data_IF_726399372183
#
_entry.id   IF_726399372183
#
_cell.length_a   1.000
_cell.length_b   1.000
_cell.length_c   1.000
_cell.angle_alpha   90.00
_cell.angle_beta   90.00
_cell.angle_gamma   90.00
#
_symmetry.space_group_name_H-M   'P 1'
#
loop_
_entity.id
_entity.type
_entity.pdbx_description
1 polymer ?
#
# COMPACT_ATOMS: atom_id res chain seq x y z
N UNK A 1 -13.07 3.71 -2.30
CA UNK A 1 -11.76 4.18 -2.00
C UNK A 1 -10.88 3.86 -2.99
N UNK A 2 -10.42 3.68 -3.74
CA UNK A 2 -9.40 2.37 -5.06
C UNK A 2 -8.66 3.52 -5.79
N UNK A 3 -8.39 4.70 -5.64
CA UNK A 3 -7.43 6.11 -6.83
C UNK A 3 -6.43 6.01 -5.39
N UNK A 4 -5.76 5.48 -4.76
CA UNK A 4 -4.59 5.29 -3.06
C UNK A 4 -4.62 6.21 -2.61
N UNK A 5 -5.84 7.21 -2.21
CA UNK A 5 -6.47 7.36 -0.86
C UNK A 5 -6.47 6.17 -0.19
N UNK A 6 -5.65 5.16 0.60
CA UNK A 6 -5.48 4.49 1.22
C UNK A 6 -4.80 4.48 2.78
N UNK A 7 -3.97 6.05 2.43
CA UNK A 7 -3.86 5.81 4.24
C UNK A 7 -5.08 6.39 5.43
N UNK A 8 -4.99 5.94 6.26
CA UNK A 8 -5.67 6.67 7.29
C UNK A 8 -5.63 7.81 7.38
N UNK A 9 -4.54 8.07 7.90
CA UNK A 9 -4.45 9.49 8.42
C UNK A 9 -4.86 10.95 7.30
N UNK A 10 -4.81 10.12 6.08
CA UNK A 10 -5.57 11.20 4.44
C UNK A 10 -6.52 11.28 4.60
N UNK A 11 -7.25 9.81 4.91
CA UNK A 11 -8.55 9.45 5.29
C UNK A 11 -9.74 10.38 6.19
N UNK A 12 -8.74 10.93 7.47
CA UNK A 12 -9.26 11.08 8.81
C UNK A 12 -9.31 13.01 8.63
N UNK A 13 -8.34 13.38 7.55
CA UNK A 13 -8.42 14.58 7.53
C UNK A 13 -9.05 15.86 6.71
N UNK A 14 -10.10 16.49 7.23
CA UNK A 14 -10.92 17.53 6.38
C UNK A 14 -10.01 17.94 4.93
N UNK A 15 -11.08 17.67 3.83
CA UNK A 15 -10.71 17.75 2.46
C UNK A 15 -9.17 19.32 2.58
N UNK A 16 -10.11 20.47 2.94
CA UNK A 16 -8.64 21.81 2.70
C UNK A 16 -7.80 21.78 3.45
N UNK A 17 -7.39 20.32 4.07
CA UNK A 17 -5.79 19.83 4.59
C UNK A 17 -5.17 19.14 3.93
N UNK A 18 -6.32 18.74 3.41
CA UNK A 18 -5.01 17.57 1.97
C UNK A 18 -4.32 17.83 1.05
N UNK A 19 -3.15 17.91 1.03
CA UNK A 19 -2.18 18.16 -0.56
C UNK A 19 -2.99 17.91 -1.63
N UNK A 20 -2.43 19.01 -2.98
CA UNK A 20 -3.08 18.85 -4.29
C UNK A 20 -3.43 17.59 -4.56
N UNK A 21 -2.41 16.70 -4.30
CA UNK A 21 -2.55 15.51 -4.80
C UNK A 21 -3.19 14.30 -4.71
N UNK A 22 -3.92 14.37 -3.21
CA UNK A 22 -4.96 14.07 -2.19
C UNK A 22 -6.50 14.44 -2.51
N UNK A 23 -6.42 15.88 -2.94
CA UNK A 23 -7.73 16.83 -3.28
C UNK A 23 -7.97 15.89 -4.38
N UNK A 24 -7.26 15.68 -5.86
CA UNK A 24 -7.36 15.42 -7.30
C UNK A 24 -7.62 13.91 -7.13
N UNK A 25 -7.28 13.14 -6.20
CA UNK A 25 -7.77 12.05 -6.23
C UNK A 25 -9.00 11.66 -5.37
N UNK A 26 -9.49 12.62 -4.59
CA UNK A 26 -10.75 13.09 -3.98
C UNK A 26 -11.63 13.08 -4.81
N UNK A 27 -11.54 14.40 -5.47
CA UNK A 27 -12.21 14.86 -6.86
C UNK A 27 -12.60 13.92 -7.36
N UNK A 28 -12.20 12.97 -8.03
CA UNK A 28 -11.82 11.83 -9.76
C UNK A 28 -12.61 10.75 -8.47
N UNK A 29 -12.68 10.33 -7.08
CA UNK A 29 -13.33 9.50 -6.54
C UNK A 29 -15.03 9.55 -5.91
N UNK A 30 -14.85 11.30 -6.05
CA UNK A 30 -16.20 11.61 -5.81
C UNK A 30 -17.22 11.42 -7.33
N UNK A 31 -16.17 12.24 -7.97
CA UNK A 31 -17.08 12.31 -9.76
C UNK A 31 -17.25 11.13 -10.27
N UNK A 32 -16.80 10.13 -10.15
CA UNK A 32 -16.55 8.72 -10.69
C UNK A 32 -17.87 7.73 -10.28
N UNK A 33 -18.38 8.30 -12.26
CA UNK A 33 -19.69 7.16 -11.73
C UNK A 33 -19.77 6.32 -13.85
N UNK A 34 -21.01 5.99 -13.82
CA UNK A 34 -21.25 5.35 -15.21
C UNK A 34 -21.62 6.88 -15.96
N UNK A 35 -21.22 6.91 -16.92
CA UNK A 35 -21.14 8.38 -18.17
C UNK A 35 -20.17 9.70 -17.60
N UNK A 36 -19.41 9.43 -16.75
CA UNK A 36 -18.92 10.74 -16.25
C UNK A 36 -17.69 11.32 -17.29
N UNK A 37 -17.60 12.49 -17.04
CA UNK A 37 -16.24 12.98 -17.90
C UNK A 37 -15.12 13.35 -16.58
N UNK A 38 -14.02 13.23 -17.35
CA UNK A 38 -13.21 13.73 -16.28
C UNK A 38 -12.47 14.25 -16.84
N UNK A 39 -12.20 16.04 -16.76
CA UNK A 39 -11.15 16.53 -17.62
C UNK A 39 -9.93 16.91 -17.13
N UNK A 40 -9.18 17.80 -17.27
CA UNK A 40 -7.54 18.16 -16.57
C UNK A 40 -7.51 16.98 -16.11
N UNK A 41 -7.34 15.69 -16.21
CA UNK A 41 -6.33 14.62 -15.82
C UNK A 41 -5.37 14.48 -15.83
N UNK A 42 -4.58 14.43 -14.54
CA UNK A 42 -3.14 14.23 -14.33
C UNK A 42 -2.61 15.49 -14.26
N UNK A 43 -3.26 16.34 -14.42
CA UNK A 43 -2.47 18.08 -14.71
C UNK A 43 -1.62 18.88 -13.48
N UNK A 44 -2.35 18.45 -12.49
CA UNK A 44 -1.70 18.91 -11.12
C UNK A 44 -1.05 17.54 -10.76
N UNK A 45 -0.65 16.15 -11.51
CA UNK A 45 0.37 15.14 -10.74
C UNK A 45 1.49 15.44 -11.19
N UNK A 46 2.19 15.05 -10.18
CA UNK A 46 3.61 14.20 -10.79
C UNK A 46 3.32 13.34 -11.26
N UNK A 47 4.67 12.60 -12.23
CA UNK A 47 4.40 11.29 -13.21
C UNK A 47 3.95 10.59 -12.55
N UNK A 48 4.63 9.78 -11.06
CA UNK A 48 4.16 8.71 -10.36
C UNK A 48 3.05 8.71 -9.67
N UNK A 49 2.90 9.77 -9.27
CA UNK A 49 1.30 9.98 -8.58
C UNK A 49 0.49 9.85 -9.92
N UNK A 50 0.73 10.09 -11.23
CA UNK A 50 -0.18 10.15 -12.62
C UNK A 50 -0.59 8.86 -12.61
N UNK A 51 0.70 8.03 -13.14
CA UNK A 51 0.62 6.27 -13.30
C UNK A 51 -0.07 5.83 -12.45
N UNK A 52 -0.04 5.77 -10.92
CA UNK A 52 -0.70 5.44 -9.89
C UNK A 52 -2.36 5.66 -9.71
N UNK A 53 -2.65 6.74 -9.64
CA UNK A 53 -4.06 6.98 -9.91
C UNK A 53 -4.72 6.85 -11.59
N UNK A 54 -3.68 6.74 -12.71
CA UNK A 54 -4.52 6.03 -14.23
C UNK A 54 -4.44 4.43 -13.37
N UNK A 55 -3.56 3.56 -13.59
CA UNK A 55 -3.81 2.49 -12.38
C UNK A 55 -5.03 1.75 -11.78
N UNK A 56 -4.97 2.47 -11.01
CA UNK A 56 -5.78 3.01 -9.86
C UNK A 56 -7.66 3.28 -10.32
N UNK A 57 -7.66 3.82 -11.06
CA UNK A 57 -8.86 4.70 -12.19
C UNK A 57 -9.02 3.65 -12.74
N UNK A 58 -8.43 2.92 -13.91
CA UNK A 58 -8.58 1.82 -14.97
C UNK A 58 -9.08 0.32 -13.74
N UNK A 59 -8.45 -0.35 -12.38
CA UNK A 59 -8.70 -0.77 -11.58
C UNK A 59 -10.00 -1.20 -11.40
N UNK A 60 -10.37 0.49 -10.85
CA UNK A 60 -11.87 0.80 -10.58
C UNK A 60 -13.13 0.71 -11.09
N UNK A 61 -12.71 1.21 -12.63
CA UNK A 61 -13.45 1.36 -13.64
C UNK A 61 -13.93 -0.41 -13.85
N UNK A 62 -12.86 -1.01 -14.21
CA UNK A 62 -13.32 -2.54 -14.31
C UNK A 62 -13.99 -3.31 -13.51
N UNK A 63 -13.41 -2.87 -12.05
CA UNK A 63 -14.01 -4.06 -10.90
C UNK A 63 -15.48 -3.55 -11.22
N UNK A 64 -15.92 -2.27 -10.83
CA UNK A 64 -17.40 -1.70 -10.92
C UNK A 64 -18.09 -1.86 -12.00
N UNK A 65 -17.38 -2.23 -12.72
CA UNK A 65 -18.33 -2.06 -14.47
C UNK A 65 -18.78 -1.26 -14.88
N UNK A 66 -18.04 -0.28 -14.45
CA UNK A 66 -18.63 1.70 -15.34
C UNK A 66 -18.19 1.35 -16.43
N UNK A 67 -19.05 2.12 -17.33
CA UNK A 67 -18.40 2.09 -18.85
C UNK A 67 -18.93 3.86 -19.46
N UNK A 68 -18.50 4.07 -20.77
CA UNK A 68 -18.70 5.16 -20.87
C UNK A 68 -18.51 6.34 -20.27
N UNK A 69 -17.26 6.20 -20.05
CA UNK A 69 -15.73 7.22 -19.36
C UNK A 69 -15.55 7.96 -20.22
N UNK A 70 -15.04 9.06 -20.04
CA UNK A 70 -14.22 10.17 -21.19
C UNK A 70 -13.32 10.61 -20.61
N UNK A 71 -12.08 10.71 -20.48
CA UNK A 71 -10.84 11.05 -19.55
C UNK A 71 -10.19 12.17 -21.05
N UNK A 72 -9.72 13.34 -20.43
CA UNK A 72 -9.34 14.41 -21.21
C UNK A 72 -8.17 14.87 -20.56
N UNK A 73 -6.24 14.69 -21.20
CA UNK A 73 -5.47 14.81 -20.78
C UNK A 73 -4.41 15.72 -21.66
N UNK A 74 -3.51 16.27 -21.06
CA UNK A 74 -2.42 16.93 -22.13
C UNK A 74 -1.25 15.73 -22.16
N UNK A 75 -1.31 14.89 -20.97
CA UNK A 75 -0.08 13.85 -21.18
C UNK A 75 -0.71 12.39 -21.71
N UNK A 76 0.41 12.13 -22.57
CA UNK A 76 -0.06 10.90 -24.00
C UNK A 76 0.50 9.71 -22.84
N UNK A 77 1.11 9.75 -21.83
CA UNK A 77 1.75 8.35 -20.67
C UNK A 77 0.67 8.23 -20.81
N UNK A 78 -0.46 8.56 -20.03
CA UNK A 78 -2.03 8.12 -19.15
C UNK A 78 -2.42 7.29 -20.47
N UNK A 79 -2.24 7.15 -21.39
CA UNK A 79 -2.37 6.30 -22.48
C UNK A 79 -2.26 4.54 -21.89
N UNK A 80 -0.85 4.20 -21.71
CA UNK A 80 -0.58 3.12 -21.59
C UNK A 80 -0.72 2.96 -20.00
N UNK A 81 -0.95 3.77 -18.78
CA UNK A 81 -1.66 3.10 -17.75
C UNK A 81 -2.95 3.28 -17.87
N UNK A 82 -3.90 3.31 -18.19
CA UNK A 82 -5.55 3.84 -18.17
C UNK A 82 -6.09 2.24 -19.03
N UNK A 83 -5.25 2.17 -20.13
CA UNK A 83 -5.39 1.24 -21.23
C UNK A 83 -7.03 1.72 -22.13
N UNK A 84 -6.88 2.52 -22.43
CA UNK A 84 -8.37 2.97 -22.99
C UNK A 84 -8.87 2.60 -24.02
N UNK A 85 -10.01 2.07 -24.38
CA UNK A 85 -10.60 1.54 -25.29
C UNK A 85 -10.25 2.02 -26.85
N UNK A 86 -10.34 3.53 -26.39
CA UNK A 86 -10.28 4.46 -28.12
C UNK A 86 -9.75 5.83 -27.24
N UNK A 87 -8.44 6.32 -28.22
CA UNK A 87 -8.20 7.36 -27.97
C UNK A 87 -8.11 8.40 -29.34
N UNK A 88 -8.47 10.12 -28.77
CA UNK A 88 -9.11 11.05 -29.69
C UNK A 88 -7.78 12.04 -30.10
N UNK A 89 -6.94 11.79 -30.59
CA UNK A 89 -5.61 12.87 -30.39
C UNK A 89 -6.46 13.99 -31.08
N UNK A 90 -6.99 15.28 -30.08
CA UNK A 90 -6.65 16.49 -30.75
C UNK A 90 -6.72 17.44 -31.48
N UNK A 91 -4.92 17.00 -31.67
CA UNK A 91 -4.19 17.91 -32.49
C UNK A 91 -4.73 17.58 -34.28
N UNK A 92 -4.31 15.98 -34.33
CA UNK A 92 -4.63 15.34 -35.73
C UNK A 92 -5.60 15.16 -36.35
N UNK A 93 -6.89 15.34 -35.28
CA UNK A 93 -7.95 14.50 -35.27
C UNK A 93 -8.18 13.04 -35.42
N UNK A 94 -7.50 12.25 -35.12
CA UNK A 94 -7.08 11.10 -35.39
C UNK A 94 -7.97 10.04 -34.18
N UNK A 95 -8.39 8.96 -34.70
CA UNK A 95 -9.08 8.19 -33.53
C UNK A 95 -8.51 6.84 -33.74
N UNK A 96 -7.99 6.31 -32.39
CA UNK A 96 -7.72 4.83 -32.79
C UNK A 96 -8.15 3.79 -31.82
N UNK A 97 -8.64 2.88 -32.21
CA UNK A 97 -9.70 2.04 -31.25
C UNK A 97 -8.41 1.01 -31.04
N UNK A 98 -8.87 -0.01 -29.85
CA UNK A 98 -8.80 -1.09 -29.33
C UNK A 98 -7.08 -0.49 -27.88
N UNK A 99 -7.75 -1.69 -27.03
CA UNK A 99 -7.24 -1.78 -25.99
C UNK A 99 -5.66 -1.91 -25.95
N UNK A 100 -5.01 -1.04 -25.60
CA UNK A 100 -3.24 -1.21 -25.29
C UNK A 100 -3.47 -1.89 -24.19
N UNK A 101 -2.41 -3.09 -23.94
CA UNK A 101 -1.82 -3.75 -23.12
C UNK A 101 -0.82 -3.04 -22.29
N UNK A 102 -1.22 -3.32 -20.79
CA UNK A 102 0.05 -2.29 -20.01
C UNK A 102 1.15 -2.61 -19.91
N UNK A 103 2.06 -2.14 -19.75
CA UNK A 103 3.35 -2.88 -19.53
C UNK A 103 3.73 -2.60 -18.24
N UNK A 104 3.79 -3.90 -17.85
CA UNK A 104 4.68 -4.09 -16.14
C UNK A 104 5.03 -3.66 -15.26
N UNK A 105 4.87 -2.79 -14.29
CA UNK A 105 6.32 -1.78 -13.58
C UNK A 105 7.34 -3.02 -12.67
N UNK A 106 7.93 -2.91 -13.08
CA UNK A 106 9.34 -3.62 -12.56
C UNK A 106 9.76 -2.71 -11.01
N UNK A 107 9.43 -3.78 -9.99
CA UNK A 107 9.76 -2.86 -8.74
C UNK A 107 11.33 -3.99 -7.91
N UNK A 108 11.57 -3.20 -7.41
CA UNK A 108 13.07 -3.91 -7.07
C UNK A 108 12.88 -3.90 -5.08
N UNK A 109 13.21 -5.25 -4.52
CA UNK A 109 13.37 -5.56 -3.32
C UNK A 109 14.91 -4.97 -2.60
N UNK A 110 15.20 -4.63 -1.85
CA UNK A 110 16.90 -3.89 -1.43
C UNK A 110 16.89 -3.75 0.32
N UNK A 111 17.78 -4.48 0.89
CA UNK A 111 17.62 -4.36 2.39
C UNK A 111 18.42 -2.96 2.75
N UNK A 112 17.72 -2.41 3.95
CA UNK A 112 18.27 -0.91 4.24
C UNK A 112 18.07 -0.77 5.62
N UNK A 113 19.12 0.20 5.82
CA UNK A 113 19.17 0.42 7.73
C UNK A 113 17.65 0.82 7.97
N UNK A 114 17.66 0.58 9.44
CA UNK A 114 16.51 0.79 9.80
C UNK A 114 16.08 2.82 10.22
N UNK A 115 17.62 3.58 9.71
CA UNK A 115 17.27 4.65 9.17
C UNK A 115 16.40 5.61 7.98
N UNK A 116 16.13 4.92 7.02
CA UNK A 116 15.36 4.37 6.43
C UNK A 116 13.84 5.11 6.58
N UNK A 117 13.50 4.50 7.88
CA UNK A 117 12.60 4.96 8.61
C UNK A 117 11.80 6.34 8.44
N UNK A 118 12.68 7.17 8.60
CA UNK A 118 12.74 8.73 8.67
C UNK A 118 11.56 9.02 7.70
N UNK A 119 11.90 8.54 6.41
CA UNK A 119 11.13 9.16 5.26
C UNK A 119 9.79 8.43 5.21
N UNK A 120 9.03 7.28 6.03
CA UNK A 120 7.89 6.80 6.11
C UNK A 120 7.08 7.20 7.59
N UNK A 121 7.46 7.90 8.21
CA UNK A 121 7.13 7.71 9.59
C UNK A 121 5.83 8.46 9.69
N UNK A 122 6.06 9.06 8.84
CA UNK A 122 4.29 10.07 8.99
C UNK A 122 3.32 10.08 8.45
N UNK A 123 4.08 8.83 7.26
CA UNK A 123 2.95 7.81 6.84
C UNK A 123 2.30 6.71 7.35
N UNK A 124 3.09 5.98 9.03
CA UNK A 124 2.56 5.26 9.19
C UNK A 124 1.17 5.91 10.11
N UNK A 125 0.21 4.75 10.56
CA UNK A 125 -0.95 5.32 11.32
C UNK A 125 -1.29 5.23 12.99
N UNK A 126 0.07 4.13 13.13
CA UNK A 126 0.17 3.69 15.04
C UNK A 126 1.21 4.21 15.39
N UNK A 127 2.31 4.52 14.83
CA UNK A 127 3.67 4.64 15.83
C UNK A 127 4.36 5.61 15.22
N UNK A 128 5.38 6.07 15.65
CA UNK A 128 6.47 7.05 14.62
C UNK A 128 7.88 6.17 14.76
N UNK A 129 7.46 5.14 15.82
CA UNK A 129 9.01 4.43 16.34
C UNK A 129 8.86 3.13 15.30
N UNK A 130 9.95 2.54 14.93
CA UNK A 130 10.94 1.56 14.33
C UNK A 130 11.89 0.90 15.41
N UNK A 131 11.42 -0.40 15.76
CA UNK A 131 12.42 -1.36 17.00
C UNK A 131 14.15 -1.45 16.05
N UNK A 132 14.64 -1.09 16.92
CA UNK A 132 16.00 -0.62 16.36
C UNK A 132 16.75 -2.32 15.58
N UNK A 133 16.40 -3.44 15.97
CA UNK A 133 16.84 -4.62 15.73
C UNK A 133 15.97 -5.04 14.26
N UNK A 134 15.11 -4.48 13.82
CA UNK A 134 14.30 -4.75 12.95
C UNK A 134 14.84 -4.51 11.58
N UNK A 135 15.13 -5.99 11.20
CA UNK A 135 14.98 -6.30 9.31
C UNK A 135 14.64 -5.14 8.47
N UNK A 136 14.93 -4.55 7.44
CA UNK A 136 14.47 -3.34 7.04
C UNK A 136 14.52 -3.35 5.45
N UNK A 137 13.46 -3.00 4.44
CA UNK A 137 13.71 -2.95 3.32
C UNK A 137 13.40 -2.10 2.63
N UNK A 138 13.85 -1.57 1.14
CA UNK A 138 13.12 -0.79 0.61
C UNK A 138 12.24 -1.38 -0.49
N UNK A 139 11.40 -0.73 -1.08
CA UNK A 139 10.79 -0.77 -2.77
C UNK A 139 11.46 0.04 -3.44
N UNK A 140 11.63 -0.05 -4.77
CA UNK A 140 12.17 0.66 -5.53
C UNK A 140 11.03 0.27 -6.94
N UNK A 141 11.07 1.72 -7.54
CA UNK A 141 10.30 1.78 -8.98
C UNK A 141 11.67 1.36 -9.86
N UNK A 142 11.43 0.73 -11.46
CA UNK A 142 12.43 1.07 -12.59
C UNK A 142 13.24 2.47 -12.67
N UNK A 143 13.07 3.16 -12.08
CA UNK A 143 13.70 4.85 -11.88
C UNK A 143 14.56 4.92 -10.48
N UNK A 144 14.46 3.39 -10.14
CA UNK A 144 14.92 3.91 -8.57
C UNK A 144 14.36 4.71 -7.47
N UNK A 145 13.21 5.25 -7.75
CA UNK A 145 12.60 5.94 -6.69
C UNK A 145 11.78 4.99 -5.83
N UNK A 146 12.29 5.63 -4.49
CA UNK A 146 11.33 5.17 -3.36
C UNK A 146 10.04 5.23 -3.46
N UNK A 147 9.16 4.07 -3.45
CA UNK A 147 8.16 3.84 -3.78
C UNK A 147 7.27 2.79 -2.21
N UNK A 148 8.59 2.38 -1.27
CA UNK A 148 7.76 1.66 -0.02
C UNK A 148 9.01 1.09 0.45
N UNK A 149 8.49 0.85 2.34
CA UNK A 149 9.24 0.29 3.30
C UNK A 149 8.66 -1.06 3.91
N UNK A 150 9.48 -1.93 4.09
CA UNK A 150 8.72 -2.77 5.08
C UNK A 150 9.72 -3.37 6.19
N UNK A 151 9.71 -3.81 7.10
CA UNK A 151 10.44 -4.85 8.14
C UNK A 151 9.99 -5.88 8.81
N UNK A 152 10.43 -6.61 9.48
CA UNK A 152 10.46 -7.75 9.98
C UNK A 152 11.38 -7.64 11.55
N UNK A 153 10.57 -8.17 12.22
CA UNK A 153 11.16 -8.47 13.99
C UNK A 153 10.76 -9.94 13.87
N UNK A 154 12.29 -10.48 14.66
CA UNK A 154 12.13 -11.80 15.38
C UNK A 154 11.03 -11.86 16.31
N UNK A 155 10.26 -12.86 15.90
CA UNK A 155 8.71 -13.46 16.73
C UNK A 155 9.08 -14.81 17.85
N UNK A 156 9.63 -15.12 18.57
CA UNK A 156 10.07 -16.34 19.24
C UNK A 156 8.48 -16.29 20.27
N UNK A 157 8.26 -17.50 19.89
CA UNK A 157 6.77 -17.95 21.09
C UNK A 157 7.31 -19.03 21.43
N UNK A 158 6.69 -19.76 22.29
CA UNK A 158 6.90 -20.82 23.64
C UNK A 158 6.94 -22.37 22.75
N UNK A 159 6.15 -22.57 21.67
CA UNK A 159 6.16 -23.59 21.16
C UNK A 159 6.99 -23.31 19.10
N UNK A 160 7.42 -21.99 19.16
CA UNK A 160 7.65 -21.38 17.46
C UNK A 160 8.90 -20.77 17.60
N UNK A 161 9.56 -22.12 17.46
CA UNK A 161 11.04 -21.77 17.02
C UNK A 161 11.18 -20.58 15.39
N UNK A 162 11.98 -19.51 14.89
CA UNK A 162 12.43 -19.40 13.53
C UNK A 162 11.27 -18.60 13.35
N UNK A 163 10.70 -17.74 14.53
CA UNK A 163 9.57 -17.44 13.84
C UNK A 163 9.25 -15.98 13.79
N UNK A 164 9.21 -15.06 12.83
CA UNK A 164 8.95 -13.15 12.10
C UNK A 164 8.13 -13.18 12.03
N UNK A 165 7.80 -11.98 12.38
CA UNK A 165 6.65 -11.16 12.13
C UNK A 165 7.06 -9.86 11.26
N UNK A 166 6.28 -9.65 10.42
CA UNK A 166 5.86 -8.12 10.12
C UNK A 166 5.78 -6.90 11.04
N UNK A 167 6.87 -6.32 10.97
CA UNK A 167 6.34 -4.76 12.09
C UNK A 167 6.02 -3.74 11.53
N UNK A 168 6.60 -3.10 10.01
CA UNK A 168 6.03 -1.76 10.00
C UNK A 168 6.26 -2.31 8.30
N UNK A 169 5.15 -1.83 7.70
CA UNK A 169 5.03 -2.01 5.93
C UNK A 169 4.23 -1.02 5.59
N UNK A 170 5.24 0.41 4.53
CA UNK A 170 4.38 1.62 4.65
C UNK A 170 4.62 1.59 2.80
N UNK A 171 3.47 2.03 1.84
CA UNK A 171 3.50 2.76 0.42
C UNK A 171 3.95 4.23 0.52
N UNK A 172 4.53 4.78 -0.13
CA UNK A 172 4.36 6.27 -0.05
C UNK A 172 3.12 6.41 -0.96
N UNK A 173 2.23 8.02 -0.68
CA UNK A 173 1.43 8.32 -1.54
C UNK A 173 0.98 8.18 -2.64
N UNK A 174 2.37 8.67 -3.40
CA UNK A 174 2.24 8.71 -4.84
C UNK A 174 1.84 7.23 -5.71
N UNK A 175 2.18 6.37 -4.74
CA UNK A 175 2.37 4.78 -4.97
C UNK A 175 1.38 3.69 -4.47
N UNK A 176 0.43 4.72 -3.93
CA UNK A 176 -1.02 3.89 -3.08
C UNK A 176 -1.88 3.09 -4.33
N UNK A 177 -2.49 2.64 -3.84
CA UNK A 177 -3.63 1.59 -4.42
C UNK A 177 -3.73 0.84 -5.43
N UNK A 178 -2.31 0.55 -6.00
CA UNK A 178 -2.03 -0.27 -7.27
C UNK A 178 -1.88 -1.88 -6.46
N UNK A 179 -1.79 -2.23 -5.37
CA UNK A 179 -1.50 -3.61 -4.79
C UNK A 179 -0.20 -3.59 -4.63
N UNK A 180 0.92 -2.43 -4.73
CA UNK A 180 2.40 -2.55 -3.92
C UNK A 180 2.69 -2.96 -2.42
N UNK A 181 1.61 -2.31 -1.34
CA UNK A 181 1.54 -2.76 -0.02
C UNK A 181 1.72 -4.36 -0.07
N UNK A 182 0.33 -5.36 -0.87
CA UNK A 182 0.44 -6.83 -0.39
C UNK A 182 1.77 -7.28 -1.27
N UNK A 183 1.77 -6.52 -2.11
CA UNK A 183 2.88 -7.44 -3.20
C UNK A 183 4.86 -7.16 -2.41
N UNK A 184 4.38 -6.36 -1.77
CA UNK A 184 6.26 -5.88 -0.68
C UNK A 184 5.86 -7.44 0.55
N UNK A 185 4.92 -7.07 1.13
CA UNK A 185 4.40 -7.65 2.28
C UNK A 185 4.95 -9.20 1.81
N UNK A 186 3.94 -9.63 0.86
CA UNK A 186 4.27 -11.40 -0.09
C UNK A 186 5.59 -11.56 0.00
N UNK A 187 6.25 -10.70 -1.08
CA UNK A 187 7.75 -10.64 -1.40
C UNK A 187 8.70 -11.23 -0.13
N UNK A 188 8.26 -10.38 1.14
CA UNK A 188 9.59 -10.36 2.37
C UNK A 188 8.43 -12.02 3.06
N UNK A 189 7.51 -12.07 3.03
CA UNK A 189 7.17 -13.23 3.63
C UNK A 189 8.10 -14.69 2.91
N UNK A 190 7.95 -14.74 1.69
CA UNK A 190 8.07 -15.86 1.16
C UNK A 190 9.59 -15.71 0.85
N UNK A 191 10.58 -14.77 1.19
CA UNK A 191 11.86 -14.77 1.49
C UNK A 191 12.24 -15.36 3.12
N UNK A 192 11.08 -15.05 3.93
CA UNK A 192 11.80 -16.12 5.41
C UNK A 192 11.31 -17.10 5.06
N UNK A 193 10.00 -18.00 4.79
CA UNK A 193 9.81 -19.20 4.12
C UNK A 193 10.82 -19.86 3.51
N UNK A 194 11.66 -19.17 2.76
CA UNK A 194 12.31 -19.65 1.79
C UNK A 194 13.63 -19.94 2.66
N UNK A 195 14.02 -19.20 3.53
CA UNK A 195 15.10 -19.62 5.03
C UNK A 195 14.30 -20.60 6.25
N UNK A 196 13.49 -21.59 5.35
CA UNK A 196 13.09 -22.09 6.70
C UNK A 196 12.45 -21.30 8.23
N UNK A 197 11.61 -19.91 7.88
CA UNK A 197 11.39 -19.29 8.90
C UNK A 197 10.08 -19.48 8.71
N UNK A 198 8.97 -19.39 10.24
CA UNK A 198 7.37 -18.94 9.69
C UNK A 198 7.31 -17.23 10.02
N UNK A 199 6.36 -17.20 9.12
CA UNK A 199 6.52 -15.51 9.46
C UNK A 199 4.71 -15.04 9.52
N UNK A 200 4.58 -14.10 10.17
CA UNK A 200 3.36 -13.66 10.67
C UNK A 200 3.00 -12.50 10.68
N UNK A 201 2.06 -11.95 10.02
CA UNK A 201 1.21 -10.28 10.39
C UNK A 201 0.46 -10.02 11.89
N UNK A 202 0.77 -8.89 11.98
CA UNK A 202 -1.10 -8.77 12.53
C UNK A 202 -1.04 -6.81 12.14
N UNK A 203 -2.07 -6.63 11.71
CA UNK A 203 -2.36 -5.37 11.22
C UNK A 203 -3.91 -5.15 11.68
N UNK A 204 -4.17 -3.82 11.83
CA UNK A 204 -5.46 -3.36 12.37
C UNK A 204 -5.89 -1.98 10.91
N UNK A 205 -5.08 -2.52 9.97
CA UNK A 205 -5.43 -1.75 8.50
C UNK A 205 -6.65 -2.84 8.09
N UNK A 206 -8.21 -2.45 7.81
CA UNK A 206 -8.82 -3.18 7.45
C UNK A 206 -8.86 -3.71 5.90
N UNK A 207 -8.34 -3.17 5.09
CA UNK A 207 -8.47 -3.47 3.54
C UNK A 207 -7.48 -4.07 3.33
N UNK A 208 -6.20 -4.27 4.23
CA UNK A 208 -5.18 -5.39 4.31
C UNK A 208 -5.73 -6.48 5.10
N UNK A 209 -6.03 -6.33 6.01
CA UNK A 209 -6.72 -7.21 7.11
C UNK A 209 -7.98 -8.34 6.04
N UNK A 210 -8.74 -7.93 5.49
CA UNK A 210 -9.80 -8.56 4.72
C UNK A 210 -9.00 -8.82 3.31
N UNK A 211 -8.25 -8.33 2.57
CA UNK A 211 -7.59 -9.01 1.47
C UNK A 211 -6.58 -10.59 1.74
N UNK A 212 -6.17 -10.19 2.93
CA UNK A 212 -5.45 -11.80 3.47
C UNK A 212 -6.34 -12.43 3.92
N UNK A 213 -7.40 -12.16 4.50
CA UNK A 213 -8.82 -13.39 5.13
C UNK A 213 -9.13 -13.84 3.99
N UNK A 214 -8.60 -13.57 2.19
CA UNK A 214 -9.49 -14.13 1.03
C UNK A 214 -8.26 -14.31 0.42
N UNK A 215 -6.83 -14.29 0.51
CA UNK A 215 -6.06 -14.54 0.10
C UNK A 215 -5.68 -15.68 0.27
N UNK A 216 -4.97 -16.82 -0.76
CA UNK A 216 -4.77 -18.18 -0.24
C UNK A 216 -3.12 -18.56 0.34
N UNK A 217 -2.52 -17.64 0.36
CA UNK A 217 -1.06 -17.61 0.54
C UNK A 217 -0.85 -16.98 2.27
N UNK A 218 -1.62 -16.72 2.76
CA UNK A 218 -2.04 -16.19 4.34
C UNK A 218 -3.45 -17.08 4.46
N UNK A 219 -3.09 -17.46 5.72
CA UNK A 219 -4.07 -18.30 6.71
C UNK A 219 -3.89 -17.61 8.44
N UNK A 220 -5.42 -17.54 8.38
CA UNK A 220 -5.67 -16.70 9.65
C UNK A 220 -5.48 -17.42 10.66
N UNK A 221 -4.64 -16.50 11.67
CA UNK A 221 -4.71 -17.03 13.45
C UNK A 221 -5.65 -17.46 14.27
N UNK A 222 -5.87 -18.30 15.05
CA UNK A 222 -6.41 -18.13 16.23
C UNK A 222 -7.14 -16.90 16.97
N UNK A 223 -5.66 -15.93 16.41
CA UNK A 223 -6.25 -13.90 16.82
C UNK A 223 -6.37 -13.11 15.87
N UNK A 224 -7.13 -14.17 15.11
CA UNK A 224 -7.73 -12.99 13.80
C UNK A 224 -9.11 -12.38 14.25
N UNK A 225 -9.10 -11.59 13.45
CA UNK A 225 -10.37 -11.01 13.78
C UNK A 225 -11.26 -10.33 15.38
N UNK A 226 -9.75 -10.05 15.78
CA UNK A 226 -10.05 -10.54 18.02
C UNK A 226 -10.34 -8.71 17.97
N UNK A 227 -11.62 -8.22 18.82
CA UNK A 227 -11.31 -6.54 19.38
C UNK A 227 -10.19 -6.49 20.15
N UNK A 228 -8.88 -5.64 20.19
CA UNK A 228 -8.63 -5.66 21.24
C UNK A 228 -8.51 -4.03 21.69
N UNK A 229 -8.58 -3.74 23.04
CA UNK A 229 -8.71 -2.63 23.56
C UNK A 229 -7.46 -1.85 23.43
N UNK A 230 -6.65 -0.79 23.31
CA UNK A 230 -5.78 -0.32 22.82
C UNK A 230 -5.01 -0.50 25.11
N UNK A 231 -4.00 -0.45 24.51
CA UNK A 231 -3.29 -0.84 25.78
C UNK A 231 -2.40 0.58 26.53
N UNK A 232 -2.79 1.02 25.23
CA UNK A 232 -2.01 2.22 25.24
C UNK A 232 -1.63 3.34 27.41
N UNK A 233 -2.31 2.70 27.58
CA UNK A 233 -2.23 3.23 29.24
C UNK A 233 -0.95 3.35 29.90
N UNK A 234 -0.62 2.25 29.74
CA UNK A 234 1.07 1.96 30.32
C UNK A 234 1.76 2.95 29.88
N UNK A 235 2.10 3.25 28.77
CA UNK A 235 3.33 4.44 28.27
C UNK A 235 2.64 6.02 28.45
N UNK A 236 1.79 6.75 28.74
CA UNK A 236 1.61 8.10 29.26
C UNK A 236 2.30 8.65 30.31
N UNK A 237 2.80 7.79 31.54
CA UNK A 237 2.81 7.94 32.69
C UNK A 237 4.36 8.16 32.56
N UNK A 238 5.44 7.88 31.65
CA UNK A 238 6.47 8.38 31.54
C UNK A 238 7.02 9.80 31.32
N UNK A 239 6.38 10.45 29.99
CA UNK A 239 6.68 11.82 29.83
C UNK A 239 5.41 13.14 30.76
N UNK A 240 5.38 12.80 32.01
CA UNK A 240 4.79 13.46 32.90
C UNK A 240 5.90 14.74 33.34
N UNK A 241 7.07 14.39 33.07
CA UNK A 241 8.54 15.11 33.40
C UNK A 241 8.53 16.46 31.88
N UNK A 242 8.25 16.00 31.11
CA UNK A 242 8.13 17.70 30.03
C UNK A 242 7.09 18.19 29.49
N UNK A 243 6.86 19.24 30.25
CA UNK A 243 5.02 19.82 30.25
C UNK A 243 5.25 20.44 28.51
N UNK A 244 4.61 19.93 28.13
CA UNK A 244 3.47 20.43 27.08
C UNK A 244 2.92 19.18 25.87
N UNK A 245 1.89 20.09 25.82
CA UNK A 245 0.71 18.78 24.72
C UNK A 245 0.00 18.01 25.77
N UNK A 246 -1.08 18.89 26.30
CA UNK A 246 -2.55 17.81 26.56
C UNK A 246 -2.71 16.69 25.53
N UNK A 247 -2.15 14.96 25.33
CA UNK A 247 -2.37 13.86 24.79
C UNK A 247 -4.27 14.32 24.48
N UNK A 248 -4.89 14.47 23.70
CA UNK A 248 -6.11 14.44 22.81
C UNK A 248 -5.88 12.75 23.56
N UNK A 249 -7.31 12.87 24.34
CA UNK A 249 -7.72 11.42 24.58
C UNK A 249 -8.26 10.89 23.98
N UNK A 250 -7.52 10.27 22.59
CA UNK A 250 -8.18 9.65 21.43
C UNK A 250 -8.14 8.26 22.14
N UNK A 251 -8.40 7.66 23.70
CA UNK A 251 -8.20 6.21 23.78
C UNK A 251 -9.10 5.55 24.79
N UNK A 252 -10.07 6.13 25.55
CA UNK A 252 -10.11 4.62 26.14
C UNK A 252 -11.32 4.08 25.52
N UNK A 253 -12.04 3.88 23.88
CA UNK A 253 -12.63 3.55 24.05
C UNK A 253 -12.92 2.78 22.75
N UNK A 254 -12.14 3.25 21.56
CA UNK A 254 -11.82 2.39 20.38
C UNK A 254 -11.39 1.28 20.69
N UNK A 255 -12.08 0.30 20.39
CA UNK A 255 -11.83 -1.10 20.11
C UNK A 255 -11.31 -1.21 18.76
N UNK A 256 -10.15 -1.50 18.08
CA UNK A 256 -9.61 -1.92 17.06
C UNK A 256 -9.67 -3.53 17.09
N UNK A 257 -10.14 -4.17 15.80
CA UNK A 257 -10.16 -5.07 15.21
C UNK A 257 -8.75 -5.28 14.61
N UNK A 258 -8.02 -6.42 14.93
CA UNK A 258 -6.84 -6.62 15.24
C UNK A 258 -7.02 -8.38 14.06
N UNK A 259 -6.32 -7.59 12.22
CA UNK A 259 -6.33 -8.55 11.56
C UNK A 259 -5.07 -9.74 11.67
N UNK A 260 -5.03 -11.08 12.05
CA UNK A 260 -3.53 -11.81 12.13
C UNK A 260 -3.46 -13.19 11.40
N UNK A 261 -2.47 -13.19 10.45
CA UNK A 261 -1.92 -14.53 9.70
C UNK A 261 -0.76 -14.69 9.52
N UNK A 262 -0.60 -15.68 9.21
CA UNK A 262 0.54 -16.71 9.19
C UNK A 262 0.71 -16.60 7.54
N UNK A 263 1.57 -16.32 6.97
CA UNK A 263 1.73 -16.50 5.59
C UNK A 263 2.58 -17.66 5.34
N UNK A 264 1.93 -18.80 4.35
CA UNK A 264 1.83 -20.22 4.15
C UNK A 264 2.70 -20.37 2.80
N UNK A 265 2.94 -19.27 1.85
CA UNK A 265 3.67 -19.59 0.89
C UNK A 265 2.50 -19.48 -0.12
N UNK A 266 3.01 -19.33 -1.37
CA UNK A 266 2.64 -19.20 -2.77
C UNK A 266 1.70 -20.62 -3.06
N UNK A 267 0.63 -20.95 -2.76
CA UNK A 267 0.66 -22.79 -2.81
C UNK A 267 0.28 -22.73 -4.38
N UNK A 268 0.63 -23.52 -5.08
CA UNK A 268 1.47 -23.97 -6.50
C UNK A 268 -0.31 -23.74 -7.38
N UNK A 269 -0.47 -22.32 -7.23
CA UNK A 269 -1.44 -21.97 -8.97
C UNK A 269 -0.26 -21.55 -9.48
N UNK A 270 -0.12 -22.64 -10.88
CA UNK A 270 -0.06 -22.74 -11.79
C UNK A 270 -1.01 -22.05 -12.71
N UNK A 271 0.16 -20.92 -13.14
CA UNK A 271 -0.31 -19.82 -14.48
C UNK A 271 -1.01 -19.09 -13.72
N UNK A 272 -0.13 -17.52 -13.30
CA UNK A 272 -0.38 -16.22 -13.97
C UNK A 272 0.66 -15.64 -13.48
N UNK A 273 1.25 -15.18 -15.38
CA UNK A 273 2.06 -14.30 -15.71
C UNK A 273 2.39 -13.02 -14.59
N UNK A 274 3.01 -13.65 -13.40
CA UNK A 274 3.37 -12.00 -12.37
C UNK A 274 4.67 -12.05 -12.79
N UNK A 275 5.51 -11.19 -13.50
CA UNK A 275 6.99 -11.22 -13.48
C UNK A 275 7.60 -10.84 -11.95
N UNK A 276 8.33 -11.66 -11.86
CA UNK A 276 8.86 -11.59 -10.60
C UNK A 276 9.62 -10.17 -10.08
N UNK A 277 9.11 -9.75 -8.95
CA UNK A 277 10.20 -8.83 -8.52
C UNK A 277 11.27 -9.70 -7.90
N UNK A 278 12.52 -8.94 -8.50
CA UNK A 278 13.90 -9.77 -8.57
C UNK A 278 14.37 -8.81 -7.21
N UNK A 279 14.37 -9.99 -5.80
CA UNK A 279 15.87 -9.60 -4.81
C UNK A 279 16.96 -9.85 -5.08
N UNK A 280 17.90 -9.24 -4.92
CA UNK A 280 19.06 -8.91 -4.76
C UNK A 280 19.86 -10.06 -3.59
N UNK A 281 20.15 -11.38 -3.45
CA UNK A 281 20.27 -12.31 -2.31
C UNK A 281 21.68 -11.37 -1.70
N UNK A 282 21.87 -10.25 -0.92
CA UNK A 282 23.58 -10.29 -0.08
C UNK A 282 22.88 -10.79 0.99
N UNK A 283 23.93 -11.37 1.26
CA UNK A 283 24.53 -12.08 2.58
C UNK A 283 23.91 -11.24 3.70
N UNK A 284 22.94 -11.70 4.36
CA UNK A 284 22.04 -10.85 5.45
C UNK A 284 22.17 -11.43 7.08
N UNK A 285 23.34 -12.85 6.66
CA UNK A 285 23.06 -13.25 8.38
C UNK A 285 24.87 -13.20 8.40
#
# INVERSE_FOLDING_TARGET
>A
MRLGLSSIPSLCRPYHVLSTGEKHRADIAVSLKDGCIIDEFTSVCNRDLAKSISIGLRNTIDKLGYRKIVIASCHEDVIDWLEPDWVINTITGSLVEGRSVRQSSEYRIIPCSTKAWAVFKNHHYLSSDINAGAYCWLMLNDKDHICGFSSAIPSPGRDVRNAWREHRTVILPDYQGIGLGSKLSDTIAQMFIDKGCRYFSKTAHPKLGEHRNRASNWKPTSMNNVSRKSSYVGMATSDKKRGAYTSFDYNSHAERICYSHEYIGEGNSINKEVKSVKYQQETLF
#
